data_IF_323377016844
#
_entry.id   IF_323377016844
#
_cell.length_a   1.000
_cell.length_b   1.000
_cell.length_c   1.000
_cell.angle_alpha   90.00
_cell.angle_beta   90.00
_cell.angle_gamma   90.00
#
_symmetry.space_group_name_H-M   'P 1'
#
loop_
_entity.id
_entity.type
_entity.pdbx_description
1 polymer ?
#
# COMPACT_ATOMS: atom_id res chain seq x y z
N UNK A 1 38.95 7.09 -25.10
CA UNK A 1 37.48 6.73 -25.75
C UNK A 1 36.44 6.90 -24.67
N UNK A 2 35.73 7.97 -24.85
CA UNK A 2 34.32 8.05 -25.10
C UNK A 2 33.88 7.48 -24.60
N UNK A 3 33.02 7.58 -23.71
CA UNK A 3 31.82 8.33 -22.89
C UNK A 3 30.65 6.61 -22.74
N UNK A 4 29.62 6.85 -21.93
CA UNK A 4 28.84 7.69 -21.43
C UNK A 4 28.11 7.86 -20.29
N UNK A 5 27.26 8.65 -19.43
CA UNK A 5 26.96 8.69 -18.55
C UNK A 5 25.11 8.58 -19.33
N UNK A 6 24.64 7.61 -18.61
CA UNK A 6 23.08 8.18 -18.85
C UNK A 6 22.91 7.54 -16.61
N UNK A 7 22.72 8.90 -16.19
CA UNK A 7 21.89 9.69 -15.67
C UNK A 7 19.90 8.87 -15.61
N UNK A 8 19.91 8.55 -14.73
CA UNK A 8 18.21 8.20 -14.22
C UNK A 8 18.12 9.43 -13.94
N UNK A 9 17.48 10.05 -15.24
CA UNK A 9 16.56 11.20 -14.69
C UNK A 9 15.72 11.03 -13.91
N UNK A 10 15.49 11.50 -13.24
CA UNK A 10 14.78 12.38 -11.98
C UNK A 10 13.23 12.39 -13.06
N UNK A 11 12.71 11.33 -12.93
CA UNK A 11 11.06 11.38 -13.17
C UNK A 11 10.40 12.42 -12.31
N UNK A 12 10.32 13.40 -13.03
CA UNK A 12 9.63 14.65 -12.27
C UNK A 12 8.25 14.17 -11.54
N UNK A 13 8.41 15.06 -9.83
CA UNK A 13 6.76 14.94 -9.76
C UNK A 13 6.37 15.91 -9.67
N UNK A 14 5.17 15.57 -10.52
CA UNK A 14 4.17 16.74 -11.01
C UNK A 14 2.93 15.73 -11.08
N UNK A 15 2.24 15.35 -10.10
CA UNK A 15 1.00 14.91 -9.47
C UNK A 15 0.84 15.16 -8.23
N UNK A 16 0.04 16.16 -7.65
CA UNK A 16 -1.06 16.30 -6.79
C UNK A 16 -0.94 16.55 -5.64
N UNK A 17 -1.08 17.59 -4.98
CA UNK A 17 -1.04 17.87 -3.94
C UNK A 17 -2.28 17.33 -3.25
N UNK A 18 -2.61 15.79 -3.54
CA UNK A 18 -3.75 15.45 -2.90
C UNK A 18 -3.36 14.18 -2.25
N UNK A 19 -3.18 13.94 -1.34
CA UNK A 19 -3.05 12.86 -0.16
C UNK A 19 -2.23 11.79 -0.29
N UNK A 20 -1.12 11.88 0.48
CA UNK A 20 -0.07 10.98 0.82
C UNK A 20 -0.87 9.41 1.37
N UNK A 21 -1.99 9.27 0.24
CA UNK A 21 -2.22 7.76 0.46
C UNK A 21 -1.35 6.50 0.37
N UNK A 22 -1.52 5.63 1.23
CA UNK A 22 -1.22 4.29 1.19
C UNK A 22 -1.25 3.67 -0.29
N UNK A 23 -0.84 3.50 -1.35
CA UNK A 23 -1.06 2.84 -2.70
C UNK A 23 -1.06 1.47 -2.75
N UNK A 24 -1.98 1.41 -3.46
CA UNK A 24 -2.48 -0.75 -3.59
C UNK A 24 -1.64 -0.76 -4.55
N UNK A 25 -1.37 -1.97 -4.48
CA UNK A 25 -1.06 -2.91 -6.41
C UNK A 25 -2.44 -3.77 -6.56
N UNK A 26 -3.09 -3.24 -7.35
CA UNK A 26 -4.21 -4.17 -7.86
C UNK A 26 -4.24 -5.58 -8.35
N UNK A 27 -5.16 -6.53 -7.52
CA UNK A 27 -5.43 -7.44 -8.19
C UNK A 27 -5.99 -7.64 -9.65
N UNK A 28 -5.72 -8.16 -10.83
CA UNK A 28 -6.37 -8.18 -11.70
C UNK A 28 -7.99 -9.30 -11.94
N UNK A 29 -7.66 -10.47 -10.74
CA UNK A 29 -8.35 -11.34 -10.65
C UNK A 29 -9.52 -11.34 -10.12
N UNK A 30 -9.98 -10.39 -9.19
CA UNK A 30 -10.56 -9.69 -8.14
C UNK A 30 -10.77 -8.01 -7.89
N UNK A 31 -11.77 -7.80 -8.78
CA UNK A 31 -11.84 -5.98 -8.70
C UNK A 31 -12.44 -5.45 -8.00
N UNK A 32 -11.48 -4.81 -7.48
CA UNK A 32 -11.72 -4.00 -6.51
C UNK A 32 -11.04 -4.04 -4.90
N UNK A 33 -10.04 -4.82 -5.39
CA UNK A 33 -9.32 -5.84 -4.11
C UNK A 33 -7.68 -4.85 -4.54
N UNK A 34 -6.96 -5.36 -3.85
CA UNK A 34 -4.74 -5.36 -4.33
C UNK A 34 -4.10 -5.91 -3.29
N UNK A 35 -3.38 -5.45 -3.11
CA UNK A 35 -1.80 -5.43 -1.59
C UNK A 35 -1.45 -4.49 -1.75
N UNK A 36 -1.06 -4.58 -0.27
CA UNK A 36 -0.19 -3.16 0.24
C UNK A 36 0.68 -4.25 1.28
N UNK A 37 1.92 -3.97 1.12
CA UNK A 37 2.96 -4.17 1.73
C UNK A 37 3.18 -3.12 3.38
N UNK A 38 2.91 -3.83 4.07
CA UNK A 38 3.06 -3.18 5.55
C UNK A 38 4.78 -2.46 5.69
N UNK A 39 4.06 -1.30 5.83
CA UNK A 39 5.64 -0.07 6.36
C UNK A 39 5.41 -0.03 7.52
N UNK A 40 7.33 0.22 8.35
CA UNK A 40 7.25 0.38 9.73
C UNK A 40 6.51 1.06 10.15
N UNK A 41 6.35 1.09 11.55
CA UNK A 41 5.11 1.84 12.13
C UNK A 41 3.79 2.01 11.51
N UNK A 42 3.35 1.52 10.79
CA UNK A 42 2.00 1.30 10.52
C UNK A 42 0.87 0.25 11.45
N UNK A 43 0.20 0.79 11.49
CA UNK A 43 -1.01 0.12 12.40
C UNK A 43 -2.10 -0.46 11.17
N UNK A 44 -3.02 -1.40 11.86
CA UNK A 44 -4.17 -1.55 11.15
C UNK A 44 -5.25 -0.38 10.63
N UNK A 45 -5.59 0.01 12.16
CA UNK A 45 -6.62 1.07 12.30
C UNK A 45 -5.99 2.40 11.00
N UNK A 46 -4.62 2.61 10.59
CA UNK A 46 -4.00 3.61 9.62
C UNK A 46 -4.17 3.50 8.42
N UNK A 47 -4.04 2.09 8.13
CA UNK A 47 -3.87 1.25 7.31
C UNK A 47 -5.80 1.18 6.38
N UNK A 48 -6.36 0.99 7.27
CA UNK A 48 -7.89 0.54 7.16
C UNK A 48 -8.25 2.17 6.42
N UNK A 49 -7.62 2.58 7.31
CA UNK A 49 -8.27 4.02 7.04
C UNK A 49 -8.42 4.94 5.63
N UNK A 50 -6.82 4.70 5.52
CA UNK A 50 -6.38 4.73 3.85
C UNK A 50 -7.01 4.08 3.00
N UNK A 51 -7.36 2.93 2.92
CA UNK A 51 -8.14 2.10 1.99
C UNK A 51 -9.70 2.44 2.43
N UNK A 52 -10.25 3.03 3.13
CA UNK A 52 -11.99 3.53 2.85
C UNK A 52 -12.39 2.38 3.62
N UNK A 53 -11.88 1.75 4.53
CA UNK A 53 -12.15 0.36 5.28
C UNK A 53 -11.84 0.23 6.83
N UNK A 54 -12.72 -0.37 7.75
CA UNK A 54 -12.32 -0.80 9.51
C UNK A 54 -10.91 -1.65 9.10
N UNK A 55 -9.96 -1.71 10.69
CA UNK A 55 -9.62 -2.40 10.99
C UNK A 55 -10.06 -4.01 10.89
N UNK A 56 -11.13 -4.09 11.90
CA UNK A 56 -12.05 -5.40 11.72
C UNK A 56 -12.25 -6.01 10.49
N UNK A 57 -12.59 -5.18 9.11
CA UNK A 57 -12.83 -5.40 8.21
C UNK A 57 -11.46 -6.23 7.50
N UNK A 58 -10.56 -5.81 7.91
CA UNK A 58 -9.51 -5.48 7.43
C UNK A 58 -8.96 -7.02 8.02
N UNK A 59 -9.15 -7.14 9.49
CA UNK A 59 -8.64 -8.29 9.82
C UNK A 59 -9.09 -9.40 9.39
N UNK A 60 -10.96 -9.64 8.82
CA UNK A 60 -11.58 -10.22 8.38
C UNK A 60 -10.81 -11.03 7.23
N UNK A 61 -10.85 -9.94 6.06
CA UNK A 61 -10.47 -10.11 4.71
C UNK A 61 -8.85 -11.30 4.99
N UNK A 62 -7.90 -10.59 5.68
CA UNK A 62 -6.63 -11.17 5.87
C UNK A 62 -6.61 -12.19 7.22
N UNK A 63 -8.07 -12.83 7.56
CA UNK A 63 -7.35 -13.81 8.26
C UNK A 63 -6.51 -13.59 10.04
N UNK A 64 -6.52 -12.05 10.37
CA UNK A 64 -5.79 -11.57 11.07
C UNK A 64 -6.36 -11.77 12.92
N UNK A 65 -5.98 -12.57 13.29
CA UNK A 65 -6.28 -13.14 14.61
C UNK A 65 -6.39 -12.23 16.00
N UNK A 66 -5.36 -11.75 15.48
CA UNK A 66 -5.03 -10.04 16.91
C UNK A 66 -4.87 -8.74 15.27
N UNK A 67 -5.65 -7.61 15.45
CA UNK A 67 -4.95 -6.53 15.07
C UNK A 67 -4.39 -5.72 15.11
N UNK A 68 -3.46 -5.82 16.56
CA UNK A 68 -2.84 -5.28 17.08
C UNK A 68 -0.89 -5.80 16.79
N UNK A 69 -1.19 -6.76 16.15
CA UNK A 69 -0.09 -7.77 16.16
C UNK A 69 0.45 -8.30 14.23
N UNK A 70 0.21 -7.01 13.62
CA UNK A 70 0.72 -7.15 12.29
C UNK A 70 2.30 -6.64 12.01
N UNK A 71 3.26 -6.99 11.42
CA UNK A 71 4.46 -7.04 11.10
C UNK A 71 5.11 -6.36 9.60
N UNK A 72 5.77 -5.16 10.04
CA UNK A 72 6.46 -4.74 8.84
C UNK A 72 6.71 -5.96 7.69
N UNK A 73 6.72 -5.40 6.02
CA UNK A 73 7.16 -6.20 5.46
C UNK A 73 5.90 -7.57 5.02
N UNK A 74 4.69 -7.68 6.07
CA UNK A 74 4.06 -8.38 5.46
C UNK A 74 3.32 -7.39 4.27
N UNK A 75 2.29 -8.75 3.78
CA UNK A 75 1.48 -7.98 2.44
C UNK A 75 0.14 -8.26 3.33
N UNK A 76 -0.66 -7.10 2.49
CA UNK A 76 -2.30 -7.24 2.83
C UNK A 76 -3.00 -7.38 2.14
N UNK A 77 -4.15 -8.36 2.03
CA UNK A 77 -5.31 -7.93 1.04
C UNK A 77 -6.01 -6.74 1.70
N UNK A 78 -6.28 -5.21 0.59
CA UNK A 78 -6.89 -4.43 0.70
C UNK A 78 -8.03 -3.76 -0.23
N UNK A 79 -8.97 -2.87 -0.25
CA UNK A 79 -9.81 -2.78 -0.89
C UNK A 79 -9.08 -1.82 -1.82
N UNK A 80 -8.92 -1.80 -3.22
CA UNK A 80 -8.18 -1.16 -3.86
C UNK A 80 -8.93 -0.52 -5.02
N UNK A 81 -9.74 0.56 -4.68
CA UNK A 81 -10.43 1.21 -5.37
C UNK A 81 -10.47 2.69 -6.28
#
# INVERSE_FOLDING_TARGET
MKTSSILFVAMSALAGLTEARRGCKPDVAHPGFGTYTIASGDNLNDIATDFGTTATQLATINSIPNPDQIKPGNTLVVPCR
#
